data_IF_607616975280
#
_entry.id   IF_607616975280
#
_cell.length_a   1.000
_cell.length_b   1.000
_cell.length_c   1.000
_cell.angle_alpha   90.00
_cell.angle_beta   90.00
_cell.angle_gamma   90.00
#
_symmetry.space_group_name_H-M   'P 1'
#
loop_
_entity.id
_entity.type
_entity.pdbx_description
1 polymer ?
#
# COMPACT_ATOMS: atom_id res chain seq x y z
N UNK A 1 -38.05 -31.35 0.00
CA UNK A 1 -37.21 -31.33 1.27
C UNK A 1 -35.78 -31.65 0.62
N UNK A 2 -35.27 -32.46 -0.06
CA UNK A 2 -34.03 -32.68 -0.62
C UNK A 2 -33.14 -31.67 -1.73
N UNK A 3 -34.48 -30.49 -2.68
CA UNK A 3 -33.97 -29.60 -3.09
C UNK A 3 -33.92 -28.16 -2.54
N UNK A 4 -34.45 -28.17 -1.24
CA UNK A 4 -34.19 -26.73 -0.21
C UNK A 4 -33.12 -26.91 0.38
N UNK A 5 -32.75 -27.98 0.74
CA UNK A 5 -31.52 -28.61 1.58
C UNK A 5 -30.26 -28.51 0.77
N UNK A 6 -30.48 -28.79 -0.47
CA UNK A 6 -29.12 -28.09 -1.95
C UNK A 6 -29.27 -26.98 -1.75
N UNK A 7 -29.89 -25.98 -2.12
CA UNK A 7 -30.25 -24.85 -2.16
C UNK A 7 -29.28 -23.72 -0.79
N UNK A 8 -30.00 -24.31 0.37
CA UNK A 8 -29.24 -23.68 1.36
C UNK A 8 -28.02 -23.76 1.81
N UNK A 9 -27.73 -25.35 1.35
CA UNK A 9 -26.32 -25.65 1.47
C UNK A 9 -25.24 -24.72 -0.05
N UNK A 10 -25.78 -24.50 -0.88
CA UNK A 10 -25.24 -23.67 -1.71
C UNK A 10 -24.80 -21.98 -1.55
N UNK A 11 -25.98 -21.68 -0.91
CA UNK A 11 -25.96 -20.16 -0.38
C UNK A 11 -25.03 -20.59 1.37
N UNK A 12 -24.28 -21.73 1.60
CA UNK A 12 -23.38 -21.66 2.71
C UNK A 12 -22.10 -21.29 2.21
N UNK A 13 -21.45 -21.91 1.42
CA UNK A 13 -20.50 -21.44 0.65
C UNK A 13 -19.98 -20.54 1.01
N UNK A 14 -18.98 -19.79 1.47
CA UNK A 14 -18.60 -18.93 1.58
C UNK A 14 -17.84 -18.42 0.04
N UNK A 15 -18.64 -16.92 -0.40
CA UNK A 15 -17.50 -16.60 -1.91
C UNK A 15 -16.04 -15.73 -1.17
N UNK A 16 -15.50 -15.79 -2.42
CA UNK A 16 -14.34 -15.40 -2.17
C UNK A 16 -14.57 -13.92 -1.52
N UNK A 17 -14.49 -13.67 -0.62
CA UNK A 17 -13.72 -12.53 0.00
C UNK A 17 -12.54 -11.59 -0.64
N UNK A 18 -12.66 -10.76 -1.86
CA UNK A 18 -11.66 -10.29 -1.85
C UNK A 18 -10.81 -9.65 -1.56
N UNK A 19 -10.02 -10.31 -0.62
CA UNK A 19 -8.95 -9.87 0.28
C UNK A 19 -7.80 -9.25 -0.41
N UNK A 20 -7.34 -8.74 -0.23
CA UNK A 20 -6.51 -7.64 -0.89
C UNK A 20 -5.07 -8.91 -1.14
N UNK A 21 -4.56 -9.47 -2.51
CA UNK A 21 -3.83 -9.92 -2.47
C UNK A 21 -2.25 -9.37 -2.36
N UNK A 22 -1.70 -9.10 -1.19
CA UNK A 22 -0.56 -8.40 -0.86
C UNK A 22 0.81 -9.08 -1.71
N UNK A 23 0.70 -10.56 -1.83
CA UNK A 23 1.70 -11.31 -2.65
C UNK A 23 1.28 -10.35 -4.12
N UNK A 24 0.46 -10.58 -5.00
CA UNK A 24 0.58 -9.64 -6.28
C UNK A 24 0.38 -8.32 -6.32
N UNK A 25 0.22 -7.72 -5.05
CA UNK A 25 0.94 -6.41 -4.92
C UNK A 25 2.11 -5.89 -5.17
N UNK A 26 2.70 -6.79 -4.54
CA UNK A 26 4.26 -7.09 -3.92
C UNK A 26 5.35 -7.24 -5.30
N UNK A 27 5.07 -8.22 -6.36
CA UNK A 27 5.05 -8.49 -7.67
C UNK A 27 4.74 -7.48 -8.65
N UNK A 28 3.46 -6.52 -8.34
CA UNK A 28 3.48 -5.48 -9.38
C UNK A 28 4.23 -4.43 -8.88
N UNK A 29 4.94 -4.09 -7.14
CA UNK A 29 5.64 -3.06 -6.97
C UNK A 29 6.91 -3.39 -7.85
N UNK A 30 7.71 -4.91 -7.53
CA UNK A 30 8.46 -4.98 -7.82
C UNK A 30 8.75 -5.00 -9.88
N UNK A 31 7.58 -5.08 -9.90
CA UNK A 31 7.48 -5.09 -11.62
C UNK A 31 7.33 -3.38 -11.54
N UNK A 32 7.18 -2.44 -11.25
CA UNK A 32 7.51 -1.04 -11.23
C UNK A 32 8.44 -0.94 -10.94
N UNK A 33 9.12 -1.14 -9.73
CA UNK A 33 10.90 -0.70 -9.69
C UNK A 33 11.54 -0.97 -11.20
N UNK A 34 11.58 -2.02 -12.03
CA UNK A 34 12.17 -2.48 -13.29
C UNK A 34 11.55 -1.33 -14.31
N UNK A 35 10.55 -1.26 -14.69
CA UNK A 35 10.04 -1.37 -15.84
C UNK A 35 9.61 0.56 -15.37
N UNK A 36 9.52 1.29 -14.32
CA UNK A 36 9.28 2.78 -14.10
C UNK A 36 10.97 3.59 -13.76
N UNK A 37 10.98 2.76 -12.28
CA UNK A 37 12.01 3.34 -11.75
C UNK A 37 13.51 3.39 -12.14
N UNK A 38 13.74 1.99 -12.23
CA UNK A 38 14.74 1.66 -13.46
C UNK A 38 15.36 2.76 -14.31
N UNK A 39 14.57 2.92 -14.96
CA UNK A 39 15.18 3.58 -16.63
C UNK A 39 15.38 5.26 -16.33
N UNK A 40 14.58 5.76 -15.05
CA UNK A 40 15.20 7.28 -14.28
C UNK A 40 15.85 7.20 -13.56
N UNK A 41 16.39 6.01 -12.87
CA UNK A 41 17.40 6.50 -12.11
C UNK A 41 18.88 5.74 -12.95
N UNK A 42 18.76 4.67 -13.99
CA UNK A 42 19.77 5.05 -15.31
C UNK A 42 20.17 6.33 -15.78
N UNK A 43 18.49 6.99 -16.13
CA UNK A 43 19.31 8.35 -17.24
C UNK A 43 19.83 9.43 -16.16
N UNK A 44 19.71 9.26 -14.67
CA UNK A 44 20.03 10.55 -13.65
C UNK A 44 21.78 9.48 -13.46
N UNK A 45 21.76 8.73 -14.29
CA UNK A 45 23.30 8.28 -13.91
C UNK A 45 24.10 7.12 -13.05
N UNK A 46 22.61 6.62 -12.08
CA UNK A 46 22.59 5.53 -11.01
C UNK A 46 23.28 4.47 -11.91
N UNK A 47 24.37 3.34 -11.40
CA UNK A 47 24.69 2.35 -11.67
C UNK A 47 23.59 1.31 -11.36
N UNK A 48 23.73 0.14 -12.52
CA UNK A 48 23.05 -0.72 -11.94
C UNK A 48 22.97 -2.09 -10.62
N UNK A 49 24.53 -1.85 -10.00
CA UNK A 49 24.68 -2.64 -9.33
C UNK A 49 24.54 -1.46 -7.80
N UNK A 50 24.45 0.20 -8.35
CA UNK A 50 24.30 0.77 -7.14
C UNK A 50 22.36 0.78 -6.68
N UNK A 51 21.86 0.50 -7.95
CA UNK A 51 20.23 0.44 -8.00
C UNK A 51 19.98 -0.89 -7.00
N UNK A 52 20.62 -2.27 -7.64
CA UNK A 52 20.11 -3.61 -6.65
C UNK A 52 20.50 -3.79 -5.64
N UNK A 53 21.88 -3.23 -5.41
CA UNK A 53 22.18 -3.43 -4.06
C UNK A 53 21.00 -2.38 -2.80
N UNK A 54 20.46 -0.90 -3.13
CA UNK A 54 19.53 -0.32 -2.83
C UNK A 54 18.23 -0.90 -2.39
N UNK A 55 17.82 -1.79 -3.89
CA UNK A 55 16.33 -2.22 -3.59
C UNK A 55 16.72 -4.24 -3.52
N UNK A 56 17.55 -4.16 -3.00
CA UNK A 56 17.38 -5.41 -1.97
C UNK A 56 16.78 -5.50 -1.05
N UNK A 57 15.79 -6.50 -0.94
CA UNK A 57 15.19 -6.93 0.06
C UNK A 57 14.14 -6.36 0.59
N UNK A 58 13.88 -4.65 -0.64
CA UNK A 58 12.91 -4.22 -0.26
C UNK A 58 11.29 -4.76 -0.42
N UNK A 59 10.78 -4.26 0.42
CA UNK A 59 9.30 -4.93 -0.09
C UNK A 59 8.38 -3.41 0.36
N UNK A 60 6.97 -3.69 0.01
CA UNK A 60 6.24 -2.69 0.29
C UNK A 60 6.11 -3.02 2.06
N UNK A 61 6.36 -1.36 2.60
CA UNK A 61 5.99 -1.54 4.11
C UNK A 61 4.42 -0.88 4.26
N UNK A 62 3.52 -2.46 4.39
CA UNK A 62 2.40 -2.30 4.88
C UNK A 62 1.46 -1.73 5.78
N UNK A 63 2.42 -0.97 7.02
CA UNK A 63 1.48 -0.54 7.94
C UNK A 63 2.06 1.31 7.67
N UNK A 64 2.68 1.63 5.97
CA UNK A 64 2.39 2.72 5.76
C UNK A 64 0.73 3.47 6.01
N UNK A 65 0.56 4.62 6.74
CA UNK A 65 -0.63 5.00 6.98
C UNK A 65 -1.46 5.69 5.72
N UNK A 66 -0.79 6.07 4.68
CA UNK A 66 -1.12 6.53 3.57
C UNK A 66 -0.90 5.62 2.23
N UNK A 67 -0.91 4.35 2.62
CA UNK A 67 -0.21 3.56 1.49
C UNK A 67 -1.94 3.19 1.35
N UNK A 68 -2.02 3.47 -0.04
CA UNK A 68 -3.30 3.19 -1.09
C UNK A 68 -3.11 1.94 -2.44
N UNK A 69 -2.99 0.95 -1.74
CA UNK A 69 -2.55 -0.50 -3.09
C UNK A 69 -3.99 -0.54 -3.50
N UNK A 70 -3.93 -1.43 -5.02
CA UNK A 70 -4.88 -1.10 -6.00
C UNK A 70 -6.30 -1.93 -5.55
N UNK A 71 -7.02 -1.05 -5.40
CA UNK A 71 -8.73 -1.14 -5.32
C UNK A 71 -8.94 -0.94 -3.76
N UNK A 72 -8.14 -0.86 -3.13
CA UNK A 72 -8.66 -0.09 -1.77
C UNK A 72 -8.52 1.34 -1.78
N UNK A 73 -10.14 1.97 -1.46
CA UNK A 73 -11.12 2.57 -1.07
C UNK A 73 -10.19 3.68 -0.41
N UNK A 74 -9.27 3.59 -0.03
CA UNK A 74 -8.61 4.54 1.38
C UNK A 74 -8.41 6.01 0.41
N UNK A 75 -8.90 6.50 1.04
CA UNK A 75 -8.88 8.09 0.55
C UNK A 75 -7.62 8.15 1.53
N UNK A 76 -6.30 8.69 1.20
CA UNK A 76 -5.43 9.38 2.15
C UNK A 76 -6.16 10.30 3.18
N UNK A 77 -5.60 10.31 4.77
CA UNK A 77 -6.32 11.40 5.58
C UNK A 77 -6.33 12.88 4.91
N UNK A 78 -7.87 13.38 4.86
CA UNK A 78 -7.96 14.57 3.45
C UNK A 78 -7.45 15.74 4.47
N UNK A 79 -6.90 15.45 5.83
CA UNK A 79 -6.91 17.01 6.76
C UNK A 79 -4.92 16.48 6.52
N UNK A 80 -4.28 16.95 5.94
CA UNK A 80 -3.06 17.39 6.13
C UNK A 80 -2.84 18.68 7.11
N UNK A 81 -2.54 18.07 8.24
CA UNK A 81 -2.12 19.63 9.27
C UNK A 81 -0.48 19.37 8.96
N UNK A 82 -0.87 21.06 8.13
CA UNK A 82 0.56 21.12 8.25
C UNK A 82 1.36 21.74 9.51
N UNK A 83 2.04 20.82 10.43
CA UNK A 83 2.42 21.45 11.96
C UNK A 83 3.04 22.51 11.60
N UNK A 84 3.41 23.19 11.00
CA UNK A 84 3.64 24.60 10.86
C UNK A 84 2.66 25.76 11.18
N UNK A 85 1.42 25.05 10.79
CA UNK A 85 0.08 26.22 11.45
C UNK A 85 -0.73 25.54 12.65
N UNK A 86 -0.02 25.12 13.77
CA UNK A 86 -0.63 24.62 14.97
C UNK A 86 -0.45 26.57 15.67
N UNK A 87 -1.21 26.09 16.66
CA UNK A 87 -0.96 27.67 17.70
C UNK A 87 -0.23 27.27 18.64
N UNK A 88 0.45 28.13 18.89
CA UNK A 88 2.11 28.17 19.63
C UNK A 88 1.32 28.13 20.99
N UNK A 89 0.36 28.18 21.88
CA UNK A 89 0.15 27.79 22.87
C UNK A 89 1.15 26.84 23.53
N UNK A 90 1.24 25.49 22.56
CA UNK A 90 1.96 24.65 23.39
C UNK A 90 3.59 24.74 23.58
N UNK A 91 3.83 25.71 23.55
CA UNK A 91 5.56 25.96 23.42
C UNK A 91 5.57 26.66 25.17
N UNK A 92 4.23 27.58 25.22
CA UNK A 92 3.82 28.91 26.35
C UNK A 92 3.77 27.70 27.93
N UNK A 93 4.65 27.35 28.33
CA UNK A 93 4.54 26.94 30.27
C UNK A 93 4.05 28.09 30.63
N UNK A 94 2.72 28.54 32.09
CA UNK A 94 2.12 29.11 32.65
C UNK A 94 3.42 29.23 33.67
N UNK A 95 3.97 31.03 33.48
CA UNK A 95 4.99 30.79 34.62
C UNK A 95 4.75 31.20 36.24
#
# INVERSE_FOLDING_TARGET
MLRLLLLLAALALPGPLAAQDRPQVERQFRGWLEQNLWPRARADGVSRAVFEAAFSGVSLDWDLPDLVPPGASGTAPRRQRQAEFASPGAYFRRG
#
